data_IF_010725475142
#
_entry.id   IF_010725475142
#
_cell.length_a   1.000
_cell.length_b   1.000
_cell.length_c   1.000
_cell.angle_alpha   90.00
_cell.angle_beta   90.00
_cell.angle_gamma   90.00
#
_symmetry.space_group_name_H-M   'P 1'
#
loop_
_entity.id
_entity.type
_entity.pdbx_description
1 polymer ?
#
# COMPACT_ATOMS: atom_id res chain seq x y z
N UNK A 1 -11.67 -19.99 -2.22
CA UNK A 1 -9.56 -19.63 -2.02
C UNK A 1 -9.13 -21.45 -2.65
N UNK A 2 -8.06 -21.31 -3.23
CA UNK A 2 -6.91 -22.26 -3.62
C UNK A 2 -6.43 -23.15 -2.45
N UNK A 3 -6.30 -24.26 -2.58
CA UNK A 3 -6.09 -25.05 -1.36
C UNK A 3 -4.34 -24.34 -0.68
N UNK A 4 -4.30 -24.69 0.30
CA UNK A 4 -3.44 -24.32 1.05
C UNK A 4 -2.78 -22.82 1.74
N UNK A 5 -2.24 -22.52 2.70
CA UNK A 5 -2.01 -21.63 3.96
C UNK A 5 -1.79 -20.09 3.02
N UNK A 6 -2.65 -19.19 3.30
CA UNK A 6 -2.34 -17.59 2.53
C UNK A 6 -1.42 -16.80 3.67
N UNK A 7 -0.64 -16.21 2.60
CA UNK A 7 0.26 -15.30 3.54
C UNK A 7 -0.54 -13.94 3.18
N UNK A 8 -0.22 -13.28 4.31
CA UNK A 8 0.04 -11.59 3.85
C UNK A 8 1.09 -10.66 4.28
N UNK A 9 1.97 -10.27 3.17
CA UNK A 9 3.35 -9.92 3.29
C UNK A 9 3.43 -8.60 3.14
N UNK A 10 3.63 -8.01 4.20
CA UNK A 10 3.14 -6.49 4.42
C UNK A 10 5.18 -5.37 4.21
N UNK A 11 5.01 -4.49 3.20
CA UNK A 11 6.28 -3.87 3.09
C UNK A 11 6.42 -2.55 3.68
N UNK A 12 8.13 -2.82 4.10
CA UNK A 12 8.43 -1.59 4.61
C UNK A 12 7.99 -0.01 3.79
N UNK A 13 7.90 0.99 4.48
CA UNK A 13 7.78 2.46 3.65
C UNK A 13 7.03 3.34 4.48
N UNK A 14 7.34 3.00 5.84
CA UNK A 14 6.90 4.48 7.36
C UNK A 14 5.41 5.01 7.35
N UNK A 15 5.01 6.06 7.05
CA UNK A 15 3.70 6.06 6.83
C UNK A 15 2.39 6.36 5.98
N UNK A 16 3.33 5.53 4.20
CA UNK A 16 2.93 5.12 3.61
C UNK A 16 1.81 3.53 3.98
N UNK A 17 2.01 3.19 5.13
CA UNK A 17 1.58 1.64 5.65
C UNK A 17 0.16 1.90 6.51
N UNK A 18 -0.43 3.07 5.92
CA UNK A 18 -1.99 3.54 6.00
C UNK A 18 -2.58 2.68 4.72
N UNK A 19 -2.09 2.53 3.93
CA UNK A 19 -2.37 1.90 2.72
C UNK A 19 -2.34 0.24 3.01
N UNK A 20 -1.55 -0.42 3.58
CA UNK A 20 -1.79 -1.88 4.35
C UNK A 20 -3.38 -2.02 5.22
N UNK A 21 -3.72 -1.16 5.96
CA UNK A 21 -4.60 -1.29 6.44
C UNK A 21 -5.77 -0.91 6.03
N UNK A 22 -5.84 -0.71 4.68
CA UNK A 22 -7.20 -0.53 3.87
C UNK A 22 -6.78 -1.61 2.81
N UNK A 23 -5.52 -2.29 2.80
CA UNK A 23 -5.86 -3.94 2.06
C UNK A 23 -6.45 -4.77 3.32
N UNK A 24 -5.77 -4.69 4.44
CA UNK A 24 -6.00 -5.40 5.28
C UNK A 24 -7.82 -5.20 5.83
N UNK A 25 -8.27 -3.89 5.37
CA UNK A 25 -9.97 -3.90 5.29
C UNK A 25 -10.41 -4.74 4.35
N UNK A 26 -10.52 -4.27 3.16
CA UNK A 26 -10.54 -4.97 1.95
C UNK A 26 -11.07 -6.59 2.25
N UNK A 27 -9.93 -7.36 2.73
CA UNK A 27 -9.45 -8.42 2.99
C UNK A 27 -10.64 -9.05 3.68
N UNK A 28 -10.61 -8.77 5.19
CA UNK A 28 -11.44 -9.08 6.04
C UNK A 28 -13.19 -9.05 5.26
N UNK A 29 -13.50 -7.69 4.15
CA UNK A 29 -14.79 -7.68 4.00
C UNK A 29 -14.96 -8.93 2.56
N UNK A 30 -13.91 -9.27 2.50
CA UNK A 30 -13.96 -10.20 1.34
C UNK A 30 -14.07 -11.51 2.15
N UNK A 31 -13.71 -12.07 3.37
CA UNK A 31 -13.70 -12.80 4.07
C UNK A 31 -12.19 -13.66 4.28
N UNK A 32 -11.38 -13.23 3.44
CA UNK A 32 -10.04 -14.04 2.99
C UNK A 32 -9.39 -14.12 4.34
N UNK A 33 -9.24 -15.34 4.69
CA UNK A 33 -8.24 -15.91 5.73
C UNK A 33 -6.93 -15.53 5.48
N UNK A 34 -5.99 -15.13 6.61
CA UNK A 34 -4.28 -15.17 6.57
C UNK A 34 -3.89 -16.08 7.58
N UNK A 35 -3.46 -17.10 7.40
CA UNK A 35 -2.82 -17.60 7.94
C UNK A 35 -1.06 -17.74 8.78
N UNK A 36 -0.46 -16.58 7.84
CA UNK A 36 0.77 -15.85 7.63
C UNK A 36 0.95 -14.76 7.58
N UNK A 37 1.58 -13.75 8.41
CA UNK A 37 1.90 -12.40 8.07
C UNK A 37 3.07 -12.31 8.40
N UNK A 38 3.85 -11.69 7.26
CA UNK A 38 5.66 -10.74 7.37
C UNK A 38 5.50 -9.88 7.01
N UNK A 39 5.94 -9.25 7.72
CA UNK A 39 6.35 -7.46 7.48
C UNK A 39 7.84 -6.66 8.13
N UNK A 40 8.51 -6.11 7.32
CA UNK A 40 9.76 -5.32 7.31
C UNK A 40 9.05 -3.55 7.85
N UNK A 41 9.57 -3.01 8.57
CA UNK A 41 9.27 -1.43 9.36
C UNK A 41 7.86 -1.64 9.56
N UNK A 42 7.30 -0.55 9.06
CA UNK A 42 6.48 -0.41 8.92
C UNK A 42 5.39 -1.49 8.99
N UNK A 43 5.38 -2.23 7.84
CA UNK A 43 4.79 -3.69 7.96
C UNK A 43 4.70 -4.59 8.69
N UNK A 44 6.15 -4.74 9.87
CA UNK A 44 5.88 -5.17 10.83
C UNK A 44 4.87 -5.00 12.11
N UNK A 45 4.74 -3.81 11.71
CA UNK A 45 3.76 -3.37 12.82
C UNK A 45 2.39 -3.44 13.08
N UNK A 46 2.32 -3.09 11.32
CA UNK A 46 1.16 -3.55 11.07
C UNK A 46 0.97 -5.03 10.91
N UNK A 47 1.33 -5.99 10.67
CA UNK A 47 1.51 -6.88 10.63
C UNK A 47 1.35 -7.88 12.27
N UNK A 48 2.34 -7.38 13.24
CA UNK A 48 1.61 -7.97 14.14
C UNK A 48 0.21 -7.39 14.60
N UNK A 49 -0.39 -6.57 14.17
CA UNK A 49 -1.85 -5.87 14.81
C UNK A 49 -2.67 -7.32 13.87
N UNK A 50 -2.68 -7.15 12.60
CA UNK A 50 -3.10 -8.17 11.54
C UNK A 50 -2.90 -9.61 12.45
N UNK A 51 -1.78 -9.82 12.87
CA UNK A 51 -1.53 -11.49 13.88
C UNK A 51 -2.54 -11.27 14.95
N UNK A 52 -2.74 -9.96 15.75
CA UNK A 52 -3.46 -9.82 17.07
C UNK A 52 -5.27 -9.96 16.68
N UNK A 53 -5.23 -9.91 15.41
CA UNK A 53 -6.33 -9.57 14.95
C UNK A 53 -7.58 -8.90 15.35
N UNK A 54 -7.44 -7.11 15.57
CA UNK A 54 -7.68 -6.20 15.93
C UNK A 54 -7.72 -5.48 14.86
N UNK A 55 -9.32 -5.26 13.91
CA UNK A 55 -9.20 -4.49 12.80
C UNK A 55 -9.31 -3.13 12.99
N UNK A 56 -10.20 -3.28 14.39
CA UNK A 56 -10.61 -1.80 15.00
C UNK A 56 -10.12 -1.01 15.78
N UNK A 57 -8.83 -1.76 16.09
CA UNK A 57 -7.74 -1.04 16.85
C UNK A 57 -6.74 -0.43 15.91
N UNK A 58 -6.55 -0.92 15.21
CA UNK A 58 -5.69 -0.75 13.81
C UNK A 58 -6.00 0.37 13.27
N UNK A 59 -7.37 0.32 12.60
CA UNK A 59 -7.97 1.36 11.72
C UNK A 59 -8.50 2.30 12.91
N UNK A 60 -8.78 2.45 13.90
CA UNK A 60 -8.68 3.80 14.83
C UNK A 60 -7.45 4.10 14.86
N UNK A 61 -6.41 3.58 15.39
CA UNK A 61 -4.91 3.37 15.53
C UNK A 61 -4.67 5.08 14.45
N UNK A 62 -4.57 4.36 13.16
CA UNK A 62 -4.51 5.03 12.04
C UNK A 62 -4.71 6.42 11.47
N UNK A 63 -6.35 6.30 11.78
CA UNK A 63 -7.41 7.36 11.69
C UNK A 63 -6.90 8.55 12.66
N UNK A 64 -6.84 8.31 13.67
CA UNK A 64 -6.59 9.07 15.20
C UNK A 64 -4.76 9.33 15.30
N UNK A 65 -3.97 9.39 13.75
CA UNK A 65 -3.08 9.64 13.73
C UNK A 65 -2.91 11.65 13.72
N UNK A 66 -2.14 12.27 14.81
CA UNK A 66 -1.95 13.46 14.95
C UNK A 66 -1.01 13.93 14.30
N UNK A 67 -0.53 14.68 13.37
CA UNK A 67 0.20 15.45 12.52
C UNK A 67 1.62 15.52 13.97
N UNK A 68 2.76 15.52 14.13
CA UNK A 68 3.88 15.07 14.67
C UNK A 68 3.82 16.59 15.61
N UNK A 69 3.62 16.36 16.94
CA UNK A 69 3.30 17.80 17.46
C UNK A 69 5.16 17.79 17.74
N UNK A 70 5.54 18.27 17.95
CA UNK A 70 7.33 19.06 18.87
C UNK A 70 6.91 18.58 20.04
N UNK A 71 7.19 17.25 20.33
CA UNK A 71 7.31 16.72 21.68
C UNK A 71 8.77 16.21 22.56
N UNK A 72 9.03 16.42 23.60
CA UNK A 72 10.49 16.11 24.20
C UNK A 72 10.98 14.72 23.89
N UNK A 73 10.09 13.71 23.47
CA UNK A 73 10.03 12.21 22.36
C UNK A 73 10.88 12.36 21.50
N UNK A 74 11.52 11.61 21.54
CA UNK A 74 12.24 10.62 20.12
C UNK A 74 10.93 10.02 19.52
N UNK A 75 10.94 10.15 18.56
CA UNK A 75 10.38 8.90 17.25
C UNK A 75 9.89 7.62 17.92
N UNK A 76 11.27 7.06 18.22
CA UNK A 76 11.41 5.65 18.69
C UNK A 76 10.34 5.53 20.34
N UNK A 77 10.62 6.56 20.95
CA UNK A 77 10.21 6.70 21.91
C UNK A 77 8.70 6.76 21.81
N UNK A 78 8.17 7.73 21.12
CA UNK A 78 6.39 7.88 20.99
C UNK A 78 5.98 6.37 20.00
N UNK A 79 6.69 5.60 18.83
CA UNK A 79 6.64 4.62 18.45
C UNK A 79 6.35 3.23 19.72
N UNK A 80 7.40 3.08 20.48
CA UNK A 80 7.58 2.41 21.75
C UNK A 80 5.91 2.54 22.41
N UNK A 81 5.25 3.98 22.97
CA UNK A 81 4.36 4.06 23.47
C UNK A 81 3.33 3.85 23.16
N UNK A 82 3.53 3.81 21.69
CA UNK A 82 1.96 3.53 20.89
C UNK A 82 2.02 2.00 20.56
N UNK A 83 3.07 1.31 20.39
CA UNK A 83 2.96 -0.48 20.51
C UNK A 83 2.73 -1.19 21.62
N UNK A 84 3.15 -0.04 22.41
CA UNK A 84 2.82 -0.96 24.04
C UNK A 84 1.58 -0.73 24.28
N UNK A 85 1.14 -0.01 24.45
CA UNK A 85 -0.28 0.21 24.74
C UNK A 85 -1.63 -0.56 23.34
N UNK A 86 -0.99 -0.46 22.32
CA UNK A 86 -2.04 -1.42 21.44
C UNK A 86 -1.85 -2.96 21.39
N UNK A 87 -0.05 -3.44 21.52
CA UNK A 87 0.04 -4.50 20.93
C UNK A 87 -0.43 -5.38 22.32
N UNK A 88 -0.58 -6.76 22.10
CA UNK A 88 -0.45 -7.54 23.31
C UNK A 88 -0.12 -8.74 22.78
N UNK A 89 1.51 -8.98 23.08
CA UNK A 89 2.34 -10.00 23.14
C UNK A 89 1.79 -11.52 22.67
N UNK A 90 0.85 -11.85 24.13
CA UNK A 90 0.38 -12.83 24.26
C UNK A 90 -0.92 -13.78 23.35
N UNK A 91 -1.24 -12.34 22.87
CA UNK A 91 -2.39 -12.80 22.41
C UNK A 91 -2.08 -13.10 20.40
N UNK A 92 -0.77 -12.09 20.35
CA UNK A 92 -0.10 -12.45 18.98
C UNK A 92 0.41 -13.85 18.97
N UNK A 93 0.95 -14.44 20.37
CA UNK A 93 1.14 -15.52 20.42
C UNK A 93 0.66 -16.82 20.46
N UNK A 94 -0.45 -16.60 20.58
CA UNK A 94 -1.98 -17.74 20.67
C UNK A 94 -2.57 -17.20 19.41
N UNK A 95 -2.16 -16.66 18.54
CA UNK A 95 -3.33 -16.23 17.07
C UNK A 95 -3.05 -17.71 16.51
N UNK A 96 -4.24 -17.55 15.60
CA UNK A 96 -4.30 -18.55 14.37
C UNK A 96 -3.33 -18.20 13.18
N UNK A 97 -2.38 -16.82 12.96
CA UNK A 97 -2.21 -16.46 11.84
C UNK A 97 -0.91 -16.32 12.85
N UNK A 98 0.09 -16.61 11.75
CA UNK A 98 1.80 -16.77 12.12
C UNK A 98 2.02 -15.29 12.15
N UNK A 99 3.21 -15.23 12.96
CA UNK A 99 3.89 -13.47 12.55
C UNK A 99 5.63 -13.47 12.62
N UNK A 100 5.73 -12.71 11.16
CA UNK A 100 7.03 -12.78 10.77
C UNK A 100 7.64 -11.61 10.61
N UNK A 101 8.94 -11.24 11.13
CA UNK A 101 9.52 -9.98 10.75
C UNK A 101 11.27 -9.92 10.29
N UNK A 102 11.66 -8.96 9.89
CA UNK A 102 12.54 -8.53 9.17
C UNK A 102 13.07 -7.67 9.79
N UNK A 103 14.41 -7.60 10.56
CA UNK A 103 15.58 -6.84 10.67
C UNK A 103 17.07 -7.53 10.37
N UNK A 104 17.86 -6.58 10.77
CA UNK A 104 19.80 -6.61 9.79
C UNK A 104 20.21 -6.04 11.67
N UNK A 105 21.49 -6.90 11.51
CA UNK A 105 22.48 -6.17 12.71
C UNK A 105 23.03 -5.20 11.76
N UNK A 106 23.61 -4.14 12.69
CA UNK A 106 24.65 -3.35 12.02
C UNK A 106 26.13 -3.47 13.18
N UNK A 107 27.07 -2.83 12.99
CA UNK A 107 27.39 -2.84 11.11
C UNK A 107 27.74 -4.20 10.46
N UNK A 108 27.05 -5.30 10.81
CA UNK A 108 27.34 -6.59 10.27
C UNK A 108 27.17 -6.92 8.80
N UNK A 109 25.64 -5.91 8.87
CA UNK A 109 24.24 -6.88 7.94
C UNK A 109 23.96 -7.66 7.79
N UNK A 110 24.12 -8.59 8.41
CA UNK A 110 23.55 -9.98 9.07
C UNK A 110 22.32 -9.87 9.22
N UNK A 111 21.14 -10.26 8.66
CA UNK A 111 19.58 -10.22 8.30
C UNK A 111 19.30 -11.45 9.14
N UNK A 112 18.14 -10.61 9.90
CA UNK A 112 17.14 -11.87 10.52
C UNK A 112 15.86 -11.85 10.30
N UNK A 113 15.25 -13.02 9.89
CA UNK A 113 14.24 -13.72 9.63
C UNK A 113 13.26 -14.29 10.21
N UNK A 114 12.83 -13.59 11.45
CA UNK A 114 12.28 -14.51 12.77
C UNK A 114 10.98 -14.48 12.64
N UNK A 115 10.24 -15.61 13.01
CA UNK A 115 8.84 -15.55 13.16
C UNK A 115 8.60 -15.64 14.82
N UNK A 116 7.56 -15.31 15.43
CA UNK A 116 6.92 -14.97 16.79
C UNK A 116 7.61 -16.28 17.78
N UNK A 117 7.45 -17.25 17.05
CA UNK A 117 8.37 -18.42 18.03
C UNK A 117 9.52 -18.39 18.19
N UNK A 118 10.53 -17.77 17.23
CA UNK A 118 11.62 -17.41 17.60
C UNK A 118 12.17 -16.63 18.20
N UNK A 119 11.45 -15.46 18.58
CA UNK A 119 11.23 -14.01 19.49
C UNK A 119 11.70 -14.33 20.68
N UNK A 120 12.38 -14.16 21.54
CA UNK A 120 12.34 -14.08 23.29
C UNK A 120 10.90 -13.46 23.81
N UNK A 121 10.60 -14.03 24.53
CA UNK A 121 9.23 -13.52 25.16
C UNK A 121 9.41 -12.06 25.93
N UNK A 122 8.90 -11.19 25.61
CA UNK A 122 8.74 -9.67 26.32
C UNK A 122 9.76 -9.07 25.15
N UNK A 123 10.05 -9.27 24.02
CA UNK A 123 10.99 -8.83 23.23
C UNK A 123 10.50 -8.33 22.13
N UNK A 124 9.38 -8.53 22.00
CA UNK A 124 8.49 -8.45 20.59
C UNK A 124 9.01 -6.90 20.08
N UNK A 125 8.35 -6.05 21.29
CA UNK A 125 8.54 -4.62 20.38
C UNK A 125 9.41 -4.10 20.43
N UNK A 126 10.53 -5.12 21.07
CA UNK A 126 11.77 -4.32 20.98
C UNK A 126 12.43 -4.49 19.54
N UNK A 127 11.84 -6.07 18.93
CA UNK A 127 12.42 -6.58 17.17
C UNK A 127 11.24 -5.58 16.60
N UNK A 128 10.28 -5.40 16.84
CA UNK A 128 9.10 -4.58 16.14
C UNK A 128 10.19 -3.04 15.65
N UNK A 129 10.49 -2.34 17.02
CA UNK A 129 11.46 -0.97 17.14
C UNK A 129 12.45 -1.40 15.98
N UNK A 130 13.38 -2.19 16.34
CA UNK A 130 14.50 -2.53 15.40
C UNK A 130 14.38 -2.98 14.00
N UNK A 131 12.98 -3.33 13.46
CA UNK A 131 12.80 -3.45 12.03
C UNK A 131 12.16 -2.04 11.70
N UNK A 132 11.72 -1.22 12.36
CA UNK A 132 11.44 0.23 12.04
C UNK A 132 12.26 1.45 11.87
N UNK A 133 13.61 0.53 12.47
CA UNK A 133 15.06 2.02 12.72
C UNK A 133 15.76 2.15 11.09
N UNK A 134 15.12 2.96 10.62
CA UNK A 134 15.53 3.67 9.22
C UNK A 134 16.59 4.22 9.47
N UNK A 135 18.21 3.61 9.64
CA UNK A 135 18.99 4.21 9.37
C UNK A 135 19.68 5.19 8.62
N UNK A 136 19.69 6.59 8.35
CA UNK A 136 20.59 6.80 9.29
C UNK A 136 19.48 8.07 9.52
N UNK A 137 18.37 8.24 9.42
CA UNK A 137 17.14 9.02 10.26
C UNK A 137 16.44 8.24 11.21
N UNK A 138 16.24 7.75 11.71
CA UNK A 138 16.55 6.73 12.82
C UNK A 138 17.49 6.21 13.43
N UNK A 139 18.25 6.37 14.48
CA UNK A 139 19.34 5.44 14.80
C UNK A 139 19.04 4.13 15.02
N UNK A 140 20.31 3.02 14.86
CA UNK A 140 19.87 1.65 14.95
C UNK A 140 19.55 1.33 16.76
N UNK A 141 18.97 0.36 16.27
CA UNK A 141 18.14 0.04 18.29
C UNK A 141 18.95 -1.03 18.46
N UNK A 142 19.44 -1.25 19.78
CA UNK A 142 20.28 -2.19 20.58
C UNK A 142 18.96 -2.81 21.90
N UNK A 143 19.58 -4.14 21.08
CA UNK A 143 18.88 -5.67 21.55
C UNK A 143 20.44 -6.19 22.34
N UNK A 144 20.25 -6.37 23.68
CA UNK A 144 21.01 -7.21 23.86
C UNK A 144 22.66 -7.34 23.55
N UNK A 145 23.20 -5.68 23.59
CA UNK A 145 24.08 -4.91 22.81
C UNK A 145 24.35 -5.36 21.72
N UNK A 146 23.41 -5.95 21.03
CA UNK A 146 23.78 -5.85 19.17
C UNK A 146 22.89 -4.33 19.23
N UNK A 147 23.19 -4.12 18.09
CA UNK A 147 23.07 -3.10 17.11
C UNK A 147 21.93 -3.62 15.76
N UNK A 148 21.04 -2.97 15.42
CA UNK A 148 20.05 -3.13 14.29
C UNK A 148 19.66 -2.29 13.60
N UNK A 149 18.99 -2.54 12.81
CA UNK A 149 18.78 -1.52 11.75
C UNK A 149 17.51 -2.31 10.89
N UNK A 150 16.69 -1.49 9.90
CA UNK A 150 15.29 -1.52 8.95
C UNK A 150 15.42 -3.07 8.41
N UNK A 151 14.40 -3.71 8.17
CA UNK A 151 14.85 -4.85 7.54
C UNK A 151 14.88 -4.47 5.88
N UNK A 152 14.22 -3.53 5.63
CA UNK A 152 14.41 -3.08 4.08
C UNK A 152 15.78 -2.81 3.41
N UNK A 153 16.94 -2.87 4.18
CA UNK A 153 18.29 -2.95 3.83
C UNK A 153 18.42 -4.31 3.33
N UNK A 154 17.78 -5.33 3.47
CA UNK A 154 17.72 -7.07 3.23
C UNK A 154 16.46 -7.36 2.12
N UNK A 155 15.23 -7.49 2.97
CA UNK A 155 14.02 -7.82 1.81
C UNK A 155 13.02 -7.12 2.69
N UNK A 156 12.78 -5.72 1.82
CA UNK A 156 11.53 -4.95 2.16
C UNK A 156 10.05 -5.34 2.00
N UNK A 157 10.03 -6.33 0.90
CA UNK A 157 8.52 -7.61 0.80
C UNK A 157 9.03 -8.55 0.72
N UNK A 158 8.74 -9.22 2.42
CA UNK A 158 10.09 -10.67 2.60
C UNK A 158 8.81 -11.92 1.83
N UNK A 159 8.69 -11.81 1.01
CA UNK A 159 7.69 -13.13 0.56
C UNK A 159 8.70 -14.22 0.53
N UNK A 160 10.01 -14.15 0.29
CA UNK A 160 10.49 -15.69 0.72
C UNK A 160 10.21 -15.96 2.09
N UNK A 161 10.58 -15.10 2.95
CA UNK A 161 9.63 -15.64 4.48
C UNK A 161 8.56 -16.40 4.53
N UNK A 162 7.70 -15.67 3.99
CA UNK A 162 6.24 -16.71 3.68
C UNK A 162 6.39 -17.71 3.54
N UNK A 163 7.62 -18.05 2.04
CA UNK A 163 7.37 -19.27 1.28
C UNK A 163 7.92 -19.93 2.13
N UNK A 164 9.18 -19.95 3.11
CA UNK A 164 9.47 -20.74 3.95
C UNK A 164 8.64 -21.08 5.09
N UNK A 165 8.03 -20.75 5.28
CA UNK A 165 6.52 -21.06 6.65
C UNK A 165 5.49 -21.66 6.20
N UNK A 166 5.57 -22.46 4.85
CA UNK A 166 4.72 -22.85 4.10
C UNK A 166 3.72 -22.04 3.45
N UNK A 167 3.92 -20.87 2.71
CA UNK A 167 2.47 -20.19 2.17
C UNK A 167 2.73 -20.91 0.67
N UNK A 168 1.49 -20.80 0.35
CA UNK A 168 1.07 -21.29 -1.18
C UNK A 168 0.55 -20.07 -2.00
N UNK A 169 -0.31 -19.27 -1.31
CA UNK A 169 -1.13 -18.18 -2.01
C UNK A 169 -0.23 -17.04 -1.35
N UNK A 170 -0.05 -16.01 -2.18
CA UNK A 170 1.01 -14.57 -1.53
C UNK A 170 -0.17 -13.62 -1.78
N UNK A 171 -0.75 -12.88 -0.89
CA UNK A 171 -1.17 -11.44 -1.23
C UNK A 171 0.15 -10.35 -0.61
N UNK A 172 0.66 -10.14 -1.73
CA UNK A 172 1.87 -9.06 -1.15
C UNK A 172 1.81 -7.46 -1.46
N UNK A 173 1.80 -6.72 -0.44
CA UNK A 173 2.23 -5.20 -0.75
C UNK A 173 3.00 -4.58 -0.57
N UNK A 174 3.35 -3.89 -2.10
CA UNK A 174 4.07 -3.19 -2.41
C UNK A 174 4.27 -1.77 -2.25
N UNK A 175 4.98 -1.03 -1.03
CA UNK A 175 4.38 0.74 -1.04
C UNK A 175 5.24 1.52 -2.02
N UNK A 176 5.99 0.78 -3.01
CA UNK A 176 7.08 1.54 -3.70
C UNK A 176 8.40 2.53 -2.68
N UNK A 177 8.23 1.88 -1.49
CA UNK A 177 9.61 2.80 -0.85
C UNK A 177 11.16 2.28 -1.25
N UNK A 178 11.92 2.91 -0.24
CA UNK A 178 13.38 2.86 -0.33
C UNK A 178 13.63 1.33 0.52
N UNK A 179 13.90 0.19 -0.50
CA UNK A 179 14.73 -0.68 0.04
C UNK A 179 14.89 -1.89 -1.13
N UNK A 180 15.32 -3.12 -0.61
CA UNK A 180 15.56 -4.40 -0.96
C UNK A 180 14.43 -5.03 -1.44
N UNK A 181 14.04 -5.39 -2.64
CA UNK A 181 12.68 -6.08 -3.12
C UNK A 181 13.38 -7.51 -3.33
N UNK A 182 13.21 -8.59 -3.06
CA UNK A 182 13.86 -9.86 -3.85
C UNK A 182 12.72 -10.05 -4.84
N UNK A 183 13.58 -10.24 -5.69
CA UNK A 183 12.53 -10.16 -7.24
C UNK A 183 12.13 -11.65 -7.42
N UNK A 184 13.58 -12.19 -7.42
CA UNK A 184 13.32 -13.92 -7.09
C UNK A 184 12.25 -14.51 -6.34
N UNK A 185 12.41 -13.95 -5.31
CA UNK A 185 11.56 -14.74 -4.39
C UNK A 185 9.84 -14.41 -5.02
N UNK A 186 9.41 -13.78 -5.59
CA UNK A 186 8.30 -13.00 -5.84
C UNK A 186 8.15 -14.63 -7.03
N UNK A 187 9.34 -14.56 -7.69
CA UNK A 187 8.69 -15.29 -8.76
C UNK A 187 8.57 -16.84 -8.22
N UNK A 188 8.76 -17.33 -7.78
CA UNK A 188 8.83 -18.52 -6.78
C UNK A 188 7.37 -18.71 -6.54
N UNK A 189 6.39 -17.90 -5.72
CA UNK A 189 5.21 -17.49 -5.71
C UNK A 189 4.64 -18.48 -6.50
N UNK A 190 3.63 -19.79 -6.36
CA UNK A 190 2.75 -20.32 -7.45
C UNK A 190 1.58 -19.33 -7.98
N UNK A 191 1.36 -18.70 -7.13
CA UNK A 191 -0.02 -17.53 -6.36
C UNK A 191 0.14 -16.10 -5.98
N UNK A 192 0.44 -15.29 -6.65
CA UNK A 192 0.95 -14.80 -6.52
C UNK A 192 -0.01 -13.61 -6.52
N UNK A 193 -0.56 -12.44 -5.47
CA UNK A 193 -1.29 -11.04 -6.05
C UNK A 193 -0.62 -9.80 -5.55
N UNK A 194 0.25 -9.44 -6.12
CA UNK A 194 0.94 -8.24 -5.94
C UNK A 194 0.47 -7.31 -5.77
N UNK A 195 -0.09 -6.18 -4.85
CA UNK A 195 -1.05 -5.53 -4.63
C UNK A 195 0.16 -3.91 -4.24
N UNK A 196 -0.06 -3.16 -5.66
CA UNK A 196 0.66 -1.91 -5.31
C UNK A 196 -0.12 -0.56 -6.23
N UNK A 197 0.42 0.69 -5.53
CA UNK A 197 -0.68 1.69 -6.26
C UNK A 197 -0.29 2.63 -7.19
N UNK A 198 -1.05 2.59 -7.82
CA UNK A 198 -0.42 3.81 -9.23
C UNK A 198 -0.62 5.15 -8.51
N UNK A 199 -0.85 5.67 -7.46
CA UNK A 199 -0.72 6.88 -7.12
C UNK A 199 0.27 7.14 -6.16
N UNK A 200 0.65 8.21 -6.22
CA UNK A 200 2.06 8.46 -5.06
C UNK A 200 1.48 8.22 -3.93
N UNK A 201 1.58 7.77 -2.94
CA UNK A 201 1.31 7.36 -1.88
C UNK A 201 1.98 8.46 -0.56
N UNK A 202 2.81 9.45 -1.03
CA UNK A 202 3.11 10.41 -0.50
C UNK A 202 4.72 10.57 0.21
N UNK A 203 5.31 11.41 1.11
CA UNK A 203 6.44 10.95 1.40
C UNK A 203 6.10 9.87 2.77
N UNK A 204 7.38 8.83 2.67
CA UNK A 204 7.41 8.15 3.90
C UNK A 204 7.16 8.17 5.18
N UNK A 205 7.85 9.55 5.29
CA UNK A 205 8.40 10.16 6.64
C UNK A 205 7.27 11.13 6.88
N UNK A 206 6.74 11.20 6.49
CA UNK A 206 5.66 12.50 6.84
C UNK A 206 3.92 12.08 7.11
N UNK A 207 3.91 11.84 8.14
CA UNK A 207 2.56 11.41 8.69
C UNK A 207 1.33 12.78 8.58
N UNK A 208 1.11 12.58 7.77
CA UNK A 208 -0.24 13.68 7.33
C UNK A 208 -1.51 13.16 7.30
N UNK A 209 -2.56 13.54 8.17
CA UNK A 209 -3.99 12.87 8.29
C UNK A 209 -4.81 12.67 7.47
N UNK A 210 -4.60 13.89 6.18
CA UNK A 210 -5.51 13.87 4.81
C UNK A 210 -4.72 12.90 4.25
N UNK A 211 -3.47 12.97 3.68
CA UNK A 211 -2.85 11.99 3.00
C UNK A 211 -3.14 10.66 3.55
N UNK A 212 -2.87 10.36 4.95
CA UNK A 212 -3.02 8.98 5.18
C UNK A 212 -4.89 8.45 5.62
N UNK A 213 -5.73 9.11 5.51
CA UNK A 213 -7.00 8.56 4.65
C UNK A 213 -6.86 7.98 3.37
N UNK A 214 -6.83 9.11 2.36
CA UNK A 214 -5.98 8.90 1.23
C UNK A 214 -6.27 7.90 1.07
N UNK A 215 -4.90 7.30 1.32
CA UNK A 215 -3.82 6.20 0.77
C UNK A 215 -4.55 5.00 1.32
N UNK A 216 -4.88 4.85 2.95
CA UNK A 216 -6.04 4.08 2.95
C UNK A 216 -6.78 3.70 2.26
N UNK A 217 -8.09 4.69 1.80
CA UNK A 217 -9.17 4.55 1.31
C UNK A 217 -8.03 3.99 -0.74
N UNK A 218 -7.44 3.95 -0.68
CA UNK A 218 -6.71 3.20 -2.10
C UNK A 218 -6.46 2.31 -1.85
N UNK A 219 -5.79 1.53 -1.11
CA UNK A 219 -5.47 0.69 -0.53
C UNK A 219 -5.97 -0.22 -0.78
N UNK A 220 -7.69 -0.18 0.58
CA UNK A 220 -8.83 -0.68 -0.51
C UNK A 220 -9.28 -1.35 -1.33
N UNK A 221 -9.43 0.17 -2.23
CA UNK A 221 -9.88 -0.01 -3.85
C UNK A 221 -8.95 -0.67 -4.83
N UNK A 222 -7.39 -0.66 -4.57
CA UNK A 222 -6.74 -1.78 -5.23
C UNK A 222 -6.86 -2.73 -4.83
N UNK A 223 -7.00 -2.87 -3.87
CA UNK A 223 -7.48 -4.54 -3.36
C UNK A 223 -8.67 -5.31 -3.96
N UNK A 224 -9.79 -4.24 -3.26
CA UNK A 224 -11.27 -4.86 -3.98
C UNK A 224 -10.96 -5.15 -5.74
N UNK A 225 -9.89 -4.48 -6.40
CA UNK A 225 -10.05 -4.37 -7.85
C UNK A 225 -8.78 -5.58 -8.30
N UNK A 226 -7.87 -6.01 -7.48
CA UNK A 226 -7.34 -7.04 -7.40
C UNK A 226 -8.25 -8.55 -6.99
N UNK A 227 -9.00 -8.45 -6.59
CA UNK A 227 -9.90 -9.36 -6.34
C UNK A 227 -11.05 -9.59 -7.57
N UNK A 228 -11.23 -8.64 -8.42
CA UNK A 228 -12.21 -8.30 -9.62
C UNK A 228 -13.79 -8.49 -8.78
N UNK A 229 -13.43 -7.40 -7.82
CA UNK A 229 -14.80 -6.55 -7.13
C UNK A 229 -15.10 -5.61 -7.57
N UNK A 230 -14.29 -4.44 -8.36
CA UNK A 230 -14.40 -3.69 -8.98
C UNK A 230 -13.52 -3.37 -9.87
N UNK A 231 -13.52 -2.83 -11.15
CA UNK A 231 -12.73 -2.51 -12.59
C UNK A 231 -11.95 -1.24 -12.38
N UNK A 232 -10.97 -1.35 -12.96
CA UNK A 232 -10.32 0.43 -13.78
C UNK A 232 -8.80 -0.41 -12.81
N UNK A 233 -7.73 0.56 -13.33
CA UNK A 233 -6.14 0.83 -13.29
C UNK A 233 -6.01 1.56 -12.03
N UNK A 234 -6.00 2.95 -12.77
CA UNK A 234 -5.27 4.30 -11.67
C UNK A 234 -6.79 4.39 -11.15
N UNK A 235 -7.77 4.12 -11.62
CA UNK A 235 -9.08 4.28 -11.68
C UNK A 235 -10.14 2.91 -10.92
N UNK A 236 -11.27 3.44 -9.92
CA UNK A 236 -12.22 2.47 -9.75
C UNK A 236 -13.30 2.99 -10.23
N UNK A 237 -13.73 1.65 -10.78
CA UNK A 237 -15.68 1.95 -11.58
C UNK A 237 -15.95 0.41 -11.12
N UNK A 238 -17.32 0.53 -11.33
CA UNK A 238 -18.38 -0.61 -10.87
C UNK A 238 -18.16 -1.59 -11.67
N UNK A 239 -18.37 -2.98 -11.59
CA UNK A 239 -17.89 -3.76 -12.00
C UNK A 239 -18.82 -3.97 -13.32
N UNK A 240 -18.74 -4.06 -14.32
CA UNK A 240 -19.76 -4.41 -15.51
C UNK A 240 -19.84 -3.31 -16.21
N UNK A 241 -19.63 -2.13 -15.47
CA UNK A 241 -20.14 -0.70 -16.57
C UNK A 241 -19.73 -0.58 -17.57
N UNK A 242 -18.02 -0.75 -17.74
CA UNK A 242 -18.14 -0.64 -18.73
C UNK A 242 -17.28 -1.78 -19.36
N UNK A 243 -17.91 -1.96 -20.68
CA UNK A 243 -17.20 -3.00 -21.86
C UNK A 243 -15.30 -3.00 -22.06
N UNK A 244 -15.04 -4.22 -21.72
CA UNK A 244 -13.30 -4.49 -21.77
C UNK A 244 -12.90 -3.13 -22.63
N UNK A 245 -13.24 -2.76 -23.80
CA UNK A 245 -12.25 -1.50 -24.03
C UNK A 245 -12.87 0.20 -23.96
N UNK A 246 -13.87 -0.31 -23.33
CA UNK A 246 -14.35 1.07 -22.76
C UNK A 246 -13.85 1.75 -21.82
N UNK A 247 -13.18 0.34 -20.73
CA UNK A 247 -12.49 0.75 -19.44
C UNK A 247 -11.37 1.28 -19.35
N UNK A 248 -10.23 1.34 -20.19
CA UNK A 248 -8.99 2.06 -20.83
C UNK A 248 -9.52 3.25 -20.70
N UNK A 249 -10.31 3.58 -21.91
CA UNK A 249 -10.83 4.67 -22.58
C UNK A 249 -11.80 5.89 -20.86
N UNK A 250 -12.05 5.50 -19.86
CA UNK A 250 -12.95 5.48 -18.90
C UNK A 250 -11.73 5.94 -18.09
N UNK A 251 -10.45 5.11 -17.11
CA UNK A 251 -9.19 5.19 -16.53
C UNK A 251 -9.12 6.25 -17.07
N UNK A 252 -8.35 6.14 -18.51
CA UNK A 252 -7.33 7.32 -19.28
C UNK A 252 -7.90 8.51 -19.01
N UNK A 253 -9.35 8.77 -19.38
CA UNK A 253 -10.73 10.05 -19.24
C UNK A 253 -10.15 10.54 -17.82
N UNK A 254 -10.27 9.82 -16.73
CA UNK A 254 -10.67 10.20 -15.48
C UNK A 254 -8.91 10.85 -15.16
N UNK A 255 -8.16 10.27 -15.91
CA UNK A 255 -6.74 10.52 -15.09
C UNK A 255 -6.49 12.10 -15.86
N UNK A 256 -6.91 12.25 -17.28
CA UNK A 256 -6.48 13.47 -17.74
C UNK A 256 -7.25 14.72 -17.44
N UNK A 257 -8.62 14.52 -16.69
CA UNK A 257 -9.32 15.36 -16.32
C UNK A 257 -8.91 15.52 -14.71
N UNK A 258 -8.09 14.78 -14.35
CA UNK A 258 -7.36 14.66 -12.41
C UNK A 258 -8.59 14.58 -11.71
N UNK A 259 -9.47 13.94 -12.28
CA UNK A 259 -10.37 13.15 -11.01
C UNK A 259 -10.02 12.65 -9.59
N UNK A 260 -10.93 12.62 -8.80
CA UNK A 260 -10.17 11.92 -7.77
C UNK A 260 -10.18 10.49 -7.43
N UNK A 261 -9.11 9.64 -7.52
CA UNK A 261 -8.87 8.30 -7.30
C UNK A 261 -9.51 7.61 -6.02
N UNK A 262 -10.20 8.40 -5.32
CA UNK A 262 -10.93 7.63 -4.31
C UNK A 262 -12.01 7.27 -4.08
N UNK A 263 -13.07 8.05 -5.40
CA UNK A 263 -14.50 7.82 -5.63
C UNK A 263 -14.45 6.40 -6.42
N UNK A 264 -15.32 5.64 -6.29
CA UNK A 264 -16.09 4.51 -7.47
C UNK A 264 -16.88 5.15 -8.07
N UNK A 265 -16.62 5.08 -9.31
CA UNK A 265 -17.05 5.84 -10.49
C UNK A 265 -18.40 4.80 -11.13
N UNK A 266 -19.23 4.61 -11.66
CA UNK A 266 -20.39 4.73 -12.48
C UNK A 266 -20.14 5.39 -13.54
N UNK A 267 -20.67 4.78 -14.92
CA UNK A 267 -20.56 6.05 -16.12
C UNK A 267 -21.67 7.31 -16.01
N UNK A 268 -22.24 7.30 -15.32
CA UNK A 268 -23.18 8.51 -15.26
C UNK A 268 -21.98 9.47 -14.61
N UNK A 269 -21.60 8.75 -13.30
CA UNK A 269 -20.85 9.76 -12.71
C UNK A 269 -19.44 10.34 -12.88
N UNK A 270 -18.86 9.68 -13.87
CA UNK A 270 -17.91 9.65 -14.63
C UNK A 270 -18.33 11.08 -15.59
N UNK A 271 -19.19 10.63 -16.52
CA UNK A 271 -20.08 11.72 -17.50
C UNK A 271 -20.20 12.86 -16.83
N UNK A 272 -21.12 12.80 -15.57
CA UNK A 272 -21.13 13.84 -15.18
C UNK A 272 -19.75 14.95 -14.57
N UNK A 273 -18.87 14.06 -14.14
CA UNK A 273 -17.64 14.80 -13.29
C UNK A 273 -16.79 15.60 -14.31
N UNK A 274 -16.31 14.79 -15.41
CA UNK A 274 -16.43 15.29 -16.91
C UNK A 274 -16.99 16.97 -17.16
N UNK A 275 -17.83 16.88 -17.42
CA UNK A 275 -19.16 18.23 -17.72
C UNK A 275 -18.50 19.42 -16.67
N UNK A 276 -18.67 18.70 -15.10
CA UNK A 276 -18.53 20.00 -14.48
C UNK A 276 -16.84 20.25 -14.59
N UNK A 277 -15.85 19.00 -14.55
CA UNK A 277 -14.31 19.60 -15.04
C UNK A 277 -14.44 20.41 -16.16
N UNK A 278 -14.99 20.33 -17.46
CA UNK A 278 -15.13 21.29 -18.41
C UNK A 278 -15.82 22.89 -18.40
N UNK A 279 -16.81 22.71 -17.37
CA UNK A 279 -17.49 23.59 -16.87
C UNK A 279 -16.78 24.99 -16.23
N UNK A 280 -15.82 24.54 -15.03
CA UNK A 280 -15.14 25.25 -14.26
C UNK A 280 -14.09 25.75 -14.50
N UNK A 281 -13.28 25.53 -15.34
CA UNK A 281 -12.31 25.35 -16.56
C UNK A 281 -12.52 26.53 -17.62
N UNK A 282 -13.19 27.33 -17.23
CA UNK A 282 -13.98 28.61 -18.32
C UNK A 282 -12.44 29.34 -19.10
N UNK A 283 -11.16 29.47 -18.72
CA UNK A 283 -10.06 29.57 -19.47
C UNK A 283 -9.43 28.37 -20.15
N UNK A 284 -9.80 27.20 -20.20
CA UNK A 284 -9.02 26.44 -21.00
C UNK A 284 -9.69 25.75 -22.17
N UNK A 285 -9.13 26.11 -23.45
CA UNK A 285 -9.83 25.40 -24.43
C UNK A 285 -9.06 23.58 -24.31
N UNK A 286 -10.19 22.66 -23.72
CA UNK A 286 -9.87 21.71 -23.58
C UNK A 286 -9.47 21.19 -25.10
N UNK A 287 -10.01 21.40 -26.01
CA UNK A 287 -9.68 21.20 -27.58
C UNK A 287 -8.51 21.16 -27.96
N UNK A 288 -7.91 22.65 -27.63
CA UNK A 288 -6.52 23.32 -27.92
C UNK A 288 -5.66 22.83 -27.09
N UNK A 289 -5.73 22.19 -26.06
CA UNK A 289 -4.71 21.73 -25.11
C UNK A 289 -4.78 20.38 -25.02
N UNK A 290 -5.67 19.65 -25.18
CA UNK A 290 -5.87 17.97 -25.74
C UNK A 290 -4.49 18.07 -26.96
N UNK A 291 -4.94 18.93 -28.17
CA UNK A 291 -3.85 19.09 -29.23
C UNK A 291 -2.74 20.06 -28.62
N UNK A 292 -2.46 20.47 -28.09
CA UNK A 292 -1.38 21.03 -27.33
C UNK A 292 -0.50 19.55 -26.82
N UNK A 293 -1.16 19.70 -25.61
CA UNK A 293 -0.02 18.10 -25.40
C UNK A 293 0.31 16.66 -26.26
N UNK A 294 -0.97 16.62 -26.98
CA UNK A 294 -0.83 15.57 -28.57
C UNK A 294 0.19 16.22 -29.37
N UNK A 295 0.44 17.16 -29.27
CA UNK A 295 1.72 18.27 -30.11
C UNK A 295 3.37 17.51 -29.22
N UNK A 296 3.06 18.41 -27.81
CA UNK A 296 4.67 17.99 -27.37
C UNK A 296 4.91 16.57 -27.37
N UNK A 297 4.08 15.60 -27.17
CA UNK A 297 3.80 14.37 -27.14
C UNK A 297 4.81 13.97 -28.79
N UNK A 298 5.05 14.55 -29.72
CA UNK A 298 5.98 14.29 -30.95
C UNK A 298 7.13 14.47 -30.87
N UNK A 299 7.46 15.40 -30.03
CA UNK A 299 9.19 15.81 -30.01
C UNK A 299 9.96 15.53 -28.27
N UNK A 300 9.20 14.59 -27.55
CA UNK A 300 9.96 14.23 -26.41
C UNK A 300 9.08 13.16 -25.44
N UNK A 301 10.28 11.62 -25.60
CA UNK A 301 9.28 10.56 -24.87
C UNK A 301 8.27 10.65 -24.13
N UNK A 302 6.83 10.53 -24.40
CA UNK A 302 5.80 9.98 -23.39
C UNK A 302 4.53 9.29 -23.74
N UNK A 303 5.32 8.47 -24.30
CA UNK A 303 4.25 6.79 -25.05
C UNK A 303 2.84 7.18 -24.12
N UNK A 304 3.01 6.93 -22.83
CA UNK A 304 1.54 6.61 -22.18
C UNK A 304 1.05 8.14 -22.09
N UNK A 305 0.89 8.55 -21.71
CA UNK A 305 0.43 10.33 -21.75
C UNK A 305 -0.46 10.43 -23.13
N UNK A 306 0.47 10.31 -24.24
CA UNK A 306 0.24 10.09 -25.79
C UNK A 306 -1.14 8.88 -25.31
N UNK A 307 -0.80 7.59 -25.74
CA UNK A 307 -1.98 6.67 -25.01
C UNK A 307 -3.27 7.34 -23.88
N UNK A 308 -3.09 7.56 -23.53
CA UNK A 308 -4.67 8.01 -22.21
C UNK A 308 -4.64 9.58 -22.84
N UNK A 309 -4.09 10.12 -23.36
CA UNK A 309 -4.94 11.26 -24.34
C UNK A 309 -5.63 11.05 -25.36
N UNK A 310 -5.08 9.58 -26.05
CA UNK A 310 -6.19 9.64 -27.18
C UNK A 310 -7.36 8.27 -26.76
N UNK A 311 -6.90 7.71 -25.95
CA UNK A 311 -8.28 7.20 -25.13
C UNK A 311 -9.41 7.65 -24.40
N UNK A 312 -8.76 8.97 -24.05
CA UNK A 312 -9.54 10.32 -23.05
C UNK A 312 -10.35 10.71 -24.55
N UNK A 313 -9.89 11.23 -25.25
CA UNK A 313 -10.03 11.70 -26.63
C UNK A 313 -11.85 10.68 -27.09
N UNK A 314 -11.46 9.53 -27.52
CA UNK A 314 -12.11 8.63 -28.36
C UNK A 314 -13.70 8.74 -26.90
N UNK A 315 -12.85 8.23 -25.01
CA UNK A 315 -14.53 8.26 -24.66
C UNK A 315 -14.62 9.85 -24.79
N UNK A 316 -14.87 10.76 -25.00
CA UNK A 316 -15.15 12.04 -24.97
C UNK A 316 -15.89 12.38 -26.55
N UNK A 317 -15.94 11.77 -27.29
CA UNK A 317 -15.65 12.17 -28.86
C UNK A 317 -17.59 11.16 -28.45
N UNK A 318 -17.16 9.55 -28.03
CA UNK A 318 -17.92 8.61 -28.00
C UNK A 318 -19.40 8.80 -27.47
N UNK A 319 -19.67 9.57 -26.03
CA UNK A 319 -19.95 10.14 -25.58
C UNK A 319 -20.76 11.30 -25.14
N UNK A 320 -20.29 11.86 -26.42
CA UNK A 320 -20.92 13.12 -26.75
C UNK A 320 -20.75 14.07 -25.38
N UNK A 321 -19.64 14.05 -24.64
CA UNK A 321 -19.71 14.68 -23.20
C UNK A 321 -18.39 16.46 -23.63
N UNK A 322 -18.46 16.27 -25.06
CA UNK A 322 -17.95 17.52 -25.27
C UNK A 322 -18.37 18.21 -26.90
N UNK A 323 -19.12 18.31 -27.20
CA UNK A 323 -20.18 19.42 -28.29
C UNK A 323 -20.60 20.98 -28.10
#
# INVERSE_FOLDING_TARGET
MREGKTALVLGGGGSKGAYEIGVWQALNELGIQIDIVTGTSIGAVNGALVAQNDFEMANKSWHEIKESTITELTEKEVLRKILEKNLKEDEIRSSLTDFGIVTVEFPSFKSHCMFIDEIPRGELIDYILASAACFPIIEPYEINRKKFIDGAYFDNVPVEMALNRGAKNVIAVDLDAIGIVRKDALKEVDFLNLISCKWSLGNCLAFEPKNTKRILRLGYLDTMKSFDVFSGEKYTFIKGEFAKGGLAEADATASVFELDPTIIYSKDMLDKKILEAVREDKRKNWKDELKEKLKKVFTNKPTTLVQEEILAKRYVEKNGLMW
#
